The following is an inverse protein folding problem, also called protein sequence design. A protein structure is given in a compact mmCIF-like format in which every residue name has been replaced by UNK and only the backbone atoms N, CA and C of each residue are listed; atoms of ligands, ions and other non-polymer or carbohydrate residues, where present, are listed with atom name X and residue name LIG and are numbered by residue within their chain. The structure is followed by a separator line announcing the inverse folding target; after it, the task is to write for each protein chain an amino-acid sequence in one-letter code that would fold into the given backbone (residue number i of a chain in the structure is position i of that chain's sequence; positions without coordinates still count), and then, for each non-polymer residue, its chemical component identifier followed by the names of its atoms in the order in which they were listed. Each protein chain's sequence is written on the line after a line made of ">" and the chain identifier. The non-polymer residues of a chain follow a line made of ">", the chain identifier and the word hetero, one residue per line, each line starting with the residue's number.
data_IF_742097218560
#
_entry.id   IF_742097218560
#
_cell.length_a   1.000
_cell.length_b   1.000
_cell.length_c   1.000
_cell.angle_alpha   90.00
_cell.angle_beta   90.00
_cell.angle_gamma   90.00
#
_symmetry.space_group_name_H-M   'P 1'
#
loop_
_entity.id
_entity.type
_entity.pdbx_description
1 polymer ?
#
# COMPACT_ATOMS: atom_id res chain seq x y z
N UNK A 1 27.77 -17.50 -16.94
CA UNK A 1 26.53 -16.28 -16.18
C UNK A 1 25.85 -17.38 -15.37
N UNK A 2 26.22 -17.31 -13.72
CA UNK A 2 25.16 -18.07 -12.84
C UNK A 2 23.59 -17.89 -12.96
N UNK A 3 23.30 -18.78 -12.81
CA UNK A 3 21.34 -19.01 -12.18
C UNK A 3 20.91 -17.99 -11.97
N UNK A 4 22.09 -17.62 -10.63
CA UNK A 4 21.62 -16.18 -9.86
C UNK A 4 21.77 -14.79 -10.59
N UNK A 5 22.70 -14.48 -11.25
CA UNK A 5 23.46 -13.17 -11.91
C UNK A 5 22.17 -13.63 -13.15
N UNK A 6 21.40 -14.41 -13.58
CA UNK A 6 20.35 -14.31 -14.95
C UNK A 6 19.00 -14.22 -14.17
N UNK A 7 19.29 -14.73 -12.79
CA UNK A 7 17.65 -14.18 -12.37
C UNK A 7 17.35 -12.76 -12.28
N UNK A 8 18.76 -12.29 -10.92
CA UNK A 8 18.80 -10.60 -11.32
C UNK A 8 19.17 -9.62 -12.29
N UNK A 9 19.49 -10.29 -13.37
CA UNK A 9 19.66 -9.40 -14.75
C UNK A 9 18.26 -9.15 -15.34
N UNK A 10 17.12 -10.17 -15.21
CA UNK A 10 16.02 -10.82 -15.77
C UNK A 10 14.88 -9.43 -14.62
N UNK A 11 15.50 -9.89 -13.32
CA UNK A 11 14.78 -9.20 -12.45
C UNK A 11 14.58 -7.57 -12.90
N UNK A 12 16.00 -6.96 -12.70
CA UNK A 12 16.33 -5.65 -13.12
C UNK A 12 15.86 -4.99 -14.18
N UNK A 13 16.17 -6.09 -15.49
CA UNK A 13 15.62 -5.49 -16.69
C UNK A 13 13.54 -5.50 -16.80
N UNK A 14 12.96 -6.35 -15.97
CA UNK A 14 11.76 -6.20 -16.06
C UNK A 14 11.30 -5.04 -15.00
N UNK A 15 11.84 -4.98 -14.10
CA UNK A 15 11.38 -4.00 -12.80
C UNK A 15 12.10 -2.43 -13.74
N UNK A 16 13.25 -2.10 -15.16
CA UNK A 16 13.81 -1.61 -15.77
C UNK A 16 12.59 -0.68 -16.80
N UNK A 17 11.85 -2.17 -16.75
CA UNK A 17 10.67 -1.83 -17.90
C UNK A 17 9.56 -1.28 -17.41
N UNK A 18 9.42 -2.07 -16.38
CA UNK A 18 8.08 -1.28 -15.57
C UNK A 18 8.19 -0.02 -15.00
N UNK A 19 9.31 0.09 -14.40
CA UNK A 19 9.82 1.59 -13.81
C UNK A 19 9.51 2.69 -14.90
N UNK A 20 10.21 2.64 -15.76
CA UNK A 20 10.06 3.20 -17.52
C UNK A 20 8.54 3.47 -17.93
N UNK A 21 8.26 2.97 -17.83
CA UNK A 21 6.39 2.44 -17.82
C UNK A 21 5.60 3.21 -17.26
N UNK A 22 5.80 3.28 -16.15
CA UNK A 22 4.93 3.79 -14.66
C UNK A 22 5.15 5.41 -14.71
N UNK A 23 5.76 5.82 -15.06
CA UNK A 23 6.33 7.08 -15.37
C UNK A 23 6.21 8.03 -13.74
N UNK A 24 5.36 8.71 -13.75
CA UNK A 24 4.81 9.81 -12.46
C UNK A 24 4.94 8.50 -10.92
N UNK A 25 3.73 7.27 -11.72
CA UNK A 25 3.54 6.41 -10.64
C UNK A 25 4.32 5.46 -10.01
N UNK A 26 5.94 5.22 -10.49
CA UNK A 26 6.96 4.89 -9.87
C UNK A 26 7.00 5.36 -8.31
N UNK A 27 6.91 6.21 -8.27
CA UNK A 27 7.57 7.33 -7.08
C UNK A 27 6.56 6.33 -5.84
N UNK A 28 4.99 6.64 -6.37
CA UNK A 28 4.11 6.05 -5.15
C UNK A 28 4.22 4.35 -5.06
N UNK A 29 4.91 3.63 -6.04
CA UNK A 29 5.39 2.49 -5.96
C UNK A 29 6.13 2.30 -5.18
N UNK A 30 7.50 3.02 -5.10
CA UNK A 30 8.47 2.38 -4.47
C UNK A 30 8.15 2.77 -2.99
N UNK A 31 7.54 3.37 -2.84
CA UNK A 31 7.40 4.17 -1.23
C UNK A 31 6.92 2.98 -0.93
N UNK A 32 5.40 2.35 -1.25
CA UNK A 32 4.75 1.41 -1.04
C UNK A 32 5.68 0.29 -0.90
N UNK A 33 6.53 -0.28 -1.50
CA UNK A 33 7.36 -1.17 -1.45
C UNK A 33 8.39 -1.34 0.00
N UNK A 34 8.45 0.22 -0.10
CA UNK A 34 9.93 0.27 1.02
C UNK A 34 9.00 0.25 2.42
N UNK A 35 7.24 0.93 2.21
CA UNK A 35 6.74 1.19 3.58
C UNK A 35 6.49 -0.44 4.21
N UNK A 36 6.26 -1.89 2.97
CA UNK A 36 5.66 -3.05 3.28
C UNK A 36 7.33 -3.53 4.11
N UNK A 37 7.81 -3.60 3.38
CA UNK A 37 9.54 -3.90 3.49
C UNK A 37 9.68 -3.54 5.27
N UNK A 38 9.32 -2.52 5.85
CA UNK A 38 9.68 -1.86 7.62
C UNK A 38 8.35 -2.36 7.77
N UNK A 39 7.20 -2.30 7.33
CA UNK A 39 6.21 -3.24 8.15
C UNK A 39 6.43 -4.30 8.76
N UNK A 40 6.51 -5.19 7.78
CA UNK A 40 7.17 -6.60 7.74
C UNK A 40 8.42 -7.02 8.63
N UNK A 41 9.45 -6.15 8.71
CA UNK A 41 10.11 -5.96 9.92
C UNK A 41 10.06 -5.38 11.03
N UNK A 42 9.18 -4.15 11.12
CA UNK A 42 9.20 -4.43 12.43
C UNK A 42 7.50 -4.97 13.31
N UNK A 43 7.00 -5.76 11.96
CA UNK A 43 5.87 -6.81 12.99
C UNK A 43 6.28 -8.10 13.21
N UNK A 44 7.75 -8.59 12.65
CA UNK A 44 8.52 -9.43 13.41
C UNK A 44 8.82 -8.94 14.80
N UNK A 45 9.48 -8.21 14.64
CA UNK A 45 10.47 -7.34 16.05
C UNK A 45 9.32 -7.09 17.32
N UNK A 46 7.93 -7.11 16.77
CA UNK A 46 6.77 -6.52 17.76
C UNK A 46 6.23 -8.13 18.27
N UNK A 47 6.34 -9.19 17.38
CA UNK A 47 5.77 -10.27 17.69
C UNK A 47 7.14 -11.15 18.37
N UNK A 48 8.10 -10.85 18.65
CA UNK A 48 9.50 -10.81 19.41
C UNK A 48 9.10 -10.81 20.53
N UNK A 49 8.85 -9.66 21.01
CA UNK A 49 8.80 -8.75 21.72
C UNK A 49 7.07 -8.90 22.72
N UNK A 50 6.36 -9.33 22.06
CA UNK A 50 5.18 -9.73 22.94
C UNK A 50 4.83 -11.34 23.42
N UNK A 51 5.99 -12.11 22.83
CA UNK A 51 6.07 -13.85 23.73
C UNK A 51 4.58 -14.95 23.07
N UNK A 52 4.05 -13.89 21.70
CA UNK A 52 2.75 -14.73 21.36
C UNK A 52 3.92 -15.68 20.51
N UNK A 53 3.31 -16.70 20.67
CA UNK A 53 3.44 -17.90 19.34
C UNK A 53 3.26 -17.35 17.83
N UNK A 54 4.18 -17.19 17.07
CA UNK A 54 3.97 -16.56 15.86
C UNK A 54 2.81 -17.57 14.79
N UNK A 55 1.80 -17.30 15.59
CA UNK A 55 0.67 -17.92 14.65
C UNK A 55 0.74 -17.94 13.37
N UNK A 56 0.97 -18.47 12.58
CA UNK A 56 1.62 -18.11 10.93
C UNK A 56 0.25 -17.89 10.12
N UNK A 57 -1.07 -18.62 10.50
CA UNK A 57 -2.09 -17.99 10.08
C UNK A 57 -2.58 -16.87 9.97
N UNK A 58 -2.11 -16.17 11.50
CA UNK A 58 -2.68 -14.73 11.80
C UNK A 58 -1.27 -13.74 10.92
N UNK A 59 -0.31 -14.15 10.72
CA UNK A 59 0.54 -13.65 9.72
C UNK A 59 0.71 -13.96 8.09
N UNK A 60 0.01 -14.99 7.42
CA UNK A 60 -0.50 -15.05 6.49
C UNK A 60 -1.70 -14.16 5.87
N UNK A 61 -2.65 -14.09 6.90
CA UNK A 61 -4.32 -13.20 6.64
C UNK A 61 -3.77 -12.01 6.86
N UNK A 62 -2.46 -11.76 7.29
CA UNK A 62 -1.84 -9.98 7.51
C UNK A 62 -1.22 -9.80 5.58
N UNK A 63 -0.51 -10.99 5.22
CA UNK A 63 0.08 -10.87 4.02
C UNK A 63 -0.80 -10.50 2.72
N UNK A 64 -1.87 -11.50 3.46
CA UNK A 64 -3.04 -11.59 2.09
C UNK A 64 -3.81 -10.37 2.00
N UNK A 65 -4.50 -9.46 3.55
CA UNK A 65 -4.85 -8.32 3.35
C UNK A 65 -4.06 -7.40 1.88
N UNK A 66 -2.82 -8.01 2.50
CA UNK A 66 -1.74 -6.60 1.82
C UNK A 66 -1.64 -6.61 0.64
N UNK A 67 -1.08 -7.98 0.32
CA UNK A 67 -1.85 -8.63 -1.18
C UNK A 67 -2.93 -7.94 -2.13
N UNK A 68 -3.80 -8.31 -1.59
CA UNK A 68 -5.13 -7.44 -1.73
C UNK A 68 -5.34 -5.85 -1.86
N UNK A 69 -4.41 -5.53 -1.05
CA UNK A 69 -4.63 -3.58 -0.97
C UNK A 69 -3.60 -3.35 -2.35
N UNK A 70 -2.39 -4.26 -2.84
CA UNK A 70 -1.92 -3.76 -3.95
C UNK A 70 -2.99 -4.08 -4.85
N UNK A 71 -4.01 -5.08 -5.22
CA UNK A 71 -4.84 -5.25 -6.54
C UNK A 71 -5.69 -3.84 -6.50
N UNK A 72 -5.51 -2.70 -5.38
CA UNK A 72 -6.42 -1.54 -5.32
C UNK A 72 -5.67 -0.59 -6.42
N UNK A 73 -4.63 -0.63 -6.56
CA UNK A 73 -3.38 0.19 -7.20
C UNK A 73 -3.65 -0.37 -9.19
N UNK A 74 -3.91 -1.65 -9.05
CA UNK A 74 -4.28 -2.08 -10.09
C UNK A 74 -5.46 -1.65 -11.08
N UNK A 75 -6.84 -1.55 -10.08
CA UNK A 75 -7.60 -0.96 -10.51
C UNK A 75 -7.58 0.27 -10.43
N UNK A 76 -6.60 1.21 -10.24
CA UNK A 76 -6.55 2.72 -10.35
C UNK A 76 -5.79 2.86 -11.49
N UNK A 77 -5.23 1.86 -12.40
CA UNK A 77 -4.55 2.00 -13.43
C UNK A 77 -5.34 1.11 -14.53
N UNK A 78 -6.00 0.76 -13.97
CA UNK A 78 -7.51 0.33 -15.05
C UNK A 78 -8.00 1.81 -15.52
N UNK A 79 -8.88 1.95 -14.05
CA UNK A 79 -9.43 3.61 -14.64
C UNK A 79 -8.43 4.80 -15.32
N UNK A 80 -7.43 5.09 -14.45
CA UNK A 80 -6.47 6.07 -15.39
C UNK A 80 -6.55 5.32 -16.60
N UNK A 81 -6.32 4.59 -17.67
CA UNK A 81 -6.62 4.20 -18.91
C UNK A 81 -7.59 4.11 -19.38
N UNK A 82 -8.67 3.88 -19.01
CA UNK A 82 -9.90 4.46 -19.32
C UNK A 82 -10.35 5.70 -19.65
N UNK A 83 -9.74 6.49 -18.40
CA UNK A 83 -10.04 8.13 -18.37
C UNK A 83 -8.92 8.85 -19.72
N UNK A 84 -7.61 8.00 -19.43
CA UNK A 84 -6.62 8.22 -21.25
C UNK A 84 -7.40 8.05 -22.41
N UNK A 85 -8.15 7.03 -22.53
CA UNK A 85 -8.44 6.77 -23.61
C UNK A 85 -10.08 7.37 -23.96
N UNK A 86 -10.61 7.83 -22.83
CA UNK A 86 -11.64 8.82 -23.12
C UNK A 86 -11.45 10.08 -23.38
N UNK A 87 -10.80 10.80 -22.22
CA UNK A 87 -9.79 12.21 -22.98
C UNK A 87 -9.54 11.96 -24.34
N UNK A 88 -8.58 11.09 -24.91
CA UNK A 88 -7.95 10.93 -26.41
C UNK A 88 -9.45 11.07 -27.43
N UNK A 89 -10.44 10.30 -27.17
CA UNK A 89 -11.81 10.71 -27.67
C UNK A 89 -12.42 11.55 -27.98
N UNK A 90 -12.33 12.42 -26.76
CA UNK A 90 -12.89 14.20 -26.34
C UNK A 90 -12.16 14.93 -27.10
N UNK A 91 -10.41 14.79 -27.01
CA UNK A 91 -9.86 15.84 -27.94
C UNK A 91 -9.44 16.26 -26.44
N UNK A 92 -9.08 16.22 -25.57
CA UNK A 92 -8.91 16.74 -23.89
C UNK A 92 -7.75 16.07 -23.66
N UNK A 93 -6.03 16.83 -24.10
CA UNK A 93 -5.31 16.34 -23.30
C UNK A 93 -4.75 16.71 -21.65
N UNK A 94 -4.83 15.72 -20.63
CA UNK A 94 -4.63 15.52 -19.96
C UNK A 94 -3.21 15.64 -19.20
N UNK A 95 -2.52 16.36 -18.42
CA UNK A 95 -0.90 16.80 -18.15
C UNK A 95 -0.48 16.31 -17.64
N UNK A 96 -1.19 14.92 -17.01
CA UNK A 96 -1.33 13.87 -15.24
C UNK A 96 -1.79 12.17 -16.18
N UNK A 97 -0.80 11.33 -15.92
CA UNK A 97 -1.09 10.26 -15.87
C UNK A 97 -0.92 9.47 -14.71
N UNK A 98 -1.90 8.63 -14.82
CA UNK A 98 -2.12 7.54 -13.40
C UNK A 98 -2.51 8.66 -12.21
N UNK A 99 -2.90 9.45 -12.45
CA UNK A 99 -3.79 10.04 -11.16
C UNK A 99 -4.77 8.97 -10.43
N UNK A 100 -5.79 8.58 -10.44
CA UNK A 100 -6.43 7.74 -9.80
C UNK A 100 -5.30 6.68 -8.92
N UNK A 101 -4.68 5.72 -9.62
CA UNK A 101 -3.40 4.71 -9.01
C UNK A 101 -2.72 5.95 -7.87
N UNK A 102 -2.20 6.66 -8.34
CA UNK A 102 -1.25 7.62 -7.24
C UNK A 102 -2.16 8.45 -6.05
N UNK A 103 -2.99 8.30 -6.29
CA UNK A 103 -4.36 8.72 -4.99
C UNK A 103 -4.31 7.50 -3.91
N UNK A 104 -4.94 6.43 -4.98
CA UNK A 104 -4.69 5.12 -4.12
C UNK A 104 -3.15 4.15 -3.64
N UNK A 105 -2.53 4.57 -4.12
CA UNK A 105 -0.93 4.13 -3.73
C UNK A 105 -1.02 5.00 -2.54
N UNK A 106 -0.85 6.52 -2.34
CA UNK A 106 -0.54 7.27 -0.89
C UNK A 106 -1.46 6.68 0.21
N UNK A 107 -2.57 6.67 -0.24
CA UNK A 107 -4.08 5.53 0.81
C UNK A 107 -3.21 4.45 1.52
N UNK A 108 -3.14 3.43 0.41
CA UNK A 108 -2.52 2.15 1.25
C UNK A 108 -1.30 2.29 1.69
N UNK A 109 -0.62 3.41 1.33
CA UNK A 109 1.22 3.77 2.32
C UNK A 109 0.60 4.36 3.37
N UNK A 110 -0.59 5.17 3.66
CA UNK A 110 -0.62 6.49 4.96
C UNK A 110 -1.39 4.72 5.69
N UNK A 111 -1.94 3.43 5.04
CA UNK A 111 -2.36 2.58 5.66
C UNK A 111 -1.40 1.84 6.61
N UNK A 112 -0.21 1.57 5.55
CA UNK A 112 1.28 0.80 6.15
C UNK A 112 2.04 1.65 6.75
N UNK A 113 2.18 2.86 7.38
CA UNK A 113 2.31 3.78 8.17
C UNK A 113 1.31 3.69 9.57
N UNK A 114 0.20 3.23 9.47
CA UNK A 114 -0.65 3.38 10.94
C UNK A 114 -0.07 1.82 11.30
N UNK A 115 0.01 1.10 10.33
CA UNK A 115 0.75 -0.21 11.13
C UNK A 115 1.69 -0.66 11.68
N UNK A 116 3.02 0.30 11.09
CA UNK A 116 4.06 0.78 11.68
C UNK A 116 4.23 0.69 12.78
N UNK A 117 3.21 1.88 13.24
CA UNK A 117 3.64 2.91 13.99
C UNK A 117 2.77 1.67 14.98
N UNK A 118 1.60 1.23 14.52
CA UNK A 118 1.23 0.33 15.82
C UNK A 118 2.25 -0.78 16.44
N UNK A 119 3.03 -1.55 15.44
CA UNK A 119 4.17 -2.39 15.80
C UNK A 119 5.44 -1.59 17.03
N UNK A 120 5.32 -0.50 16.07
CA UNK A 120 6.43 0.38 16.69
C UNK A 120 6.18 0.36 18.47
N UNK A 121 4.82 0.99 18.68
CA UNK A 121 4.43 0.80 19.81
C UNK A 121 4.19 0.11 20.97
N UNK A 122 3.92 -1.17 20.03
CA UNK A 122 3.78 -3.01 20.13
C UNK A 122 5.59 -3.05 21.26
N UNK A 123 6.28 -2.78 20.25
CA UNK A 123 8.12 -3.14 20.95
C UNK A 123 8.51 -2.39 22.10
N UNK A 124 7.16 -1.51 22.74
CA UNK A 124 7.57 -0.45 23.78
C UNK A 124 8.56 0.58 23.42
N UNK A 125 8.71 0.99 22.60
CA UNK A 125 9.54 2.06 22.00
C UNK A 125 8.53 3.20 22.04
N UNK A 126 9.02 4.10 23.37
CA UNK A 126 8.29 5.57 23.41
C UNK A 126 7.91 5.98 22.44
N UNK A 127 6.72 6.14 21.35
CA UNK A 127 6.42 7.41 20.01
C UNK A 127 6.38 8.50 21.14
N UNK A 128 7.45 9.69 20.46
CA UNK A 128 7.12 10.86 20.77
C UNK A 128 5.83 11.04 20.35
N UNK A 129 5.18 12.44 21.35
CA UNK A 129 3.87 12.77 21.70
C UNK A 129 3.72 13.74 20.34
N UNK A 130 4.10 13.88 19.55
CA UNK A 130 3.40 14.21 18.70
C UNK A 130 3.16 13.56 17.39
N UNK A 131 3.54 12.13 17.39
CA UNK A 131 2.97 10.97 16.53
C UNK A 131 1.75 10.27 17.07
N UNK A 132 1.86 10.51 18.41
CA UNK A 132 0.44 9.52 19.16
C UNK A 132 -0.79 10.45 18.70
N UNK A 133 -1.41 11.44 18.52
CA UNK A 133 -2.42 12.11 18.18
C UNK A 133 -2.06 12.14 16.77
N UNK A 134 -1.41 12.37 15.63
CA UNK A 134 -1.00 11.80 14.28
C UNK A 134 -1.81 10.45 14.13
N UNK A 135 -1.00 9.39 14.55
CA UNK A 135 -1.21 7.91 14.28
C UNK A 135 -3.03 7.60 14.85
N UNK A 136 -3.53 8.35 16.03
CA UNK A 136 -5.12 7.88 16.47
C UNK A 136 -6.33 9.15 15.66
N UNK A 137 -5.58 10.45 15.03
CA UNK A 137 -6.55 10.59 14.02
C UNK A 137 -6.73 9.92 12.88
N UNK A 138 -5.37 9.75 11.91
CA UNK A 138 -5.16 8.87 10.68
C UNK A 138 -6.07 7.29 11.10
N UNK A 139 -6.12 6.79 12.44
CA UNK A 139 -6.56 5.64 12.13
C UNK A 139 -8.02 5.90 12.04
N UNK A 140 -8.81 6.87 13.30
CA UNK A 140 -9.96 7.32 12.90
C UNK A 140 -10.56 7.47 11.85
N UNK A 141 -10.20 8.40 10.85
CA UNK A 141 -10.57 8.88 9.74
C UNK A 141 -10.28 7.44 8.48
N UNK A 142 -9.83 6.76 8.93
CA UNK A 142 -9.55 5.59 8.01
C UNK A 142 -10.87 4.61 8.34
N UNK A 143 -10.95 4.55 10.02
CA UNK A 143 -11.82 3.62 10.36
C UNK A 143 -13.48 4.34 10.06
N UNK A 144 -13.50 5.74 10.16
CA UNK A 144 -14.54 6.17 10.27
C UNK A 144 -15.64 5.92 8.57
N UNK A 145 -14.26 6.22 7.64
CA UNK A 145 -14.68 5.88 6.31
C UNK A 145 -15.04 4.78 6.11
N UNK A 146 -14.47 3.59 6.66
CA UNK A 146 -14.69 2.14 5.95
C UNK A 146 -15.82 1.94 6.87
N UNK A 147 -16.58 2.52 7.95
CA UNK A 147 -17.97 2.49 8.52
C UNK A 147 -19.08 2.82 7.82
N UNK A 148 -18.60 4.27 7.40
CA UNK A 148 -19.42 4.80 6.18
C UNK A 148 -19.91 4.09 5.12
N UNK A 149 -18.92 2.89 4.89
CA UNK A 149 -19.14 1.93 3.67
C UNK A 149 -19.83 0.88 3.91
N UNK A 150 -20.19 0.73 5.42
CA UNK A 150 -20.76 -0.37 6.22
C UNK A 150 -22.33 -0.17 6.07
N UNK A 151 -22.48 1.30 6.32
CA UNK A 151 -23.85 1.55 6.31
C UNK A 151 -24.82 2.10 5.01
N UNK A 152 -23.93 2.07 4.77
CA UNK A 152 -24.82 2.27 2.93
C UNK A 152 -25.00 0.61 1.81
N UNK A 153 -25.16 -0.33 2.81
CA UNK A 153 -25.58 -1.92 1.97
C UNK A 153 -26.23 -2.35 2.20
N UNK A 154 -27.11 -1.65 3.47
CA UNK A 154 -28.86 -2.25 4.10
C UNK A 154 -29.67 -1.79 3.74
N UNK A 155 -30.09 -1.65 2.70
CA UNK A 155 -31.22 -1.11 2.40
C UNK A 155 -32.09 -1.42 1.00
N UNK A 156 -32.20 -2.75 0.72
CA UNK A 156 -32.37 -3.14 -0.52
C UNK A 156 -33.21 -4.70 0.31
N UNK A 157 -34.49 -4.74 0.85
CA UNK A 157 -35.32 -5.04 1.19
C UNK A 157 -36.50 -5.06 -0.43
#
# INVERSE_FOLDING_TARGET
>A
MDRYEKIKAVIIALCGIISGRLGVLAIPMILLIVCNVIDYATGIFASHYRNQEIDSYKGIKGITKKICMWLLVGVGVVIDNLLAYTSGAVGITLPFSFLVACIVAVWIICNEIISILENINDIGVTLPPFLMPIVRNLKSQVEDKADILKEGGSNDD
#
